data_IF_753073028252
#
_entry.id   IF_753073028252
#
_cell.length_a   1.000
_cell.length_b   1.000
_cell.length_c   1.000
_cell.angle_alpha   90.00
_cell.angle_beta   90.00
_cell.angle_gamma   90.00
#
_symmetry.space_group_name_H-M   'P 1'
#
loop_
_entity.id
_entity.type
_entity.pdbx_description
1 polymer ?
2 polymer ?
3 polymer ?
4 non-polymer ?
5 non-polymer ?
6 water ?
#
# COMPACT_ATOMS: atom_id res chain seq x y z
N UNK A 1 -2.08 14.87 -2.65
CA UNK A 1 -2.54 15.32 -1.35
C UNK A 1 -4.04 15.10 -1.19
N UNK A 2 -4.75 14.91 -2.28
CA UNK A 2 -6.19 14.83 -2.20
C UNK A 2 -6.82 14.09 -3.36
N UNK A 3 -7.90 14.70 -3.88
CA UNK A 3 -8.66 14.14 -5.01
C UNK A 3 -7.75 13.91 -6.23
N UNK A 4 -7.95 12.79 -6.96
CA UNK A 4 -7.07 12.49 -8.10
C UNK A 4 -5.68 12.44 -7.57
N UNK A 5 -5.64 12.60 -6.27
CA UNK A 5 -4.44 12.58 -5.51
C UNK A 5 -3.68 13.90 -5.47
N UNK A 6 -2.66 13.99 -6.30
CA UNK A 6 -1.79 15.15 -6.34
C UNK A 6 -1.99 16.01 -7.59
N UNK A 7 -0.87 16.49 -8.14
CA UNK A 7 -0.81 17.31 -9.40
C UNK A 7 0.10 16.67 -10.43
N UNK A 8 1.24 16.29 -9.95
CA UNK A 8 2.19 15.54 -10.68
C UNK A 8 2.01 14.06 -10.31
N UNK A 9 1.04 13.82 -9.43
CA UNK A 9 0.83 12.50 -8.90
C UNK A 9 0.76 11.41 -9.91
N UNK A 10 1.20 10.24 -9.46
CA UNK A 10 1.08 8.99 -10.20
C UNK A 10 1.86 8.88 -11.48
N UNK A 11 2.74 9.90 -11.78
CA UNK A 11 3.64 9.86 -12.95
C UNK A 11 5.06 9.63 -12.48
N UNK A 12 5.61 8.42 -12.73
CA UNK A 12 6.96 8.07 -12.23
C UNK A 12 8.15 8.70 -12.99
N UNK A 13 9.13 9.20 -12.22
CA UNK A 13 10.25 9.86 -12.84
C UNK A 13 11.03 9.03 -13.78
N UNK A 14 11.18 7.74 -13.43
CA UNK A 14 11.98 6.81 -14.21
C UNK A 14 11.21 6.10 -15.24
N UNK A 15 9.90 6.27 -15.25
CA UNK A 15 9.07 5.55 -16.22
C UNK A 15 8.17 6.49 -17.12
N UNK A 16 6.98 6.83 -16.66
CA UNK A 16 6.04 7.70 -17.41
C UNK A 16 6.66 8.97 -17.90
N UNK A 17 7.38 9.62 -17.00
CA UNK A 17 8.07 10.87 -17.28
C UNK A 17 9.11 10.74 -18.42
N UNK A 18 9.65 9.55 -18.67
CA UNK A 18 10.61 9.38 -19.75
C UNK A 18 10.03 8.55 -20.80
N UNK A 19 8.74 8.23 -20.65
CA UNK A 19 8.08 7.33 -21.60
C UNK A 19 8.68 5.87 -21.58
N UNK A 20 9.06 5.39 -20.41
CA UNK A 20 9.53 4.03 -20.32
C UNK A 20 8.49 3.22 -19.58
N UNK A 21 8.37 1.96 -19.91
CA UNK A 21 7.39 1.07 -19.26
C UNK A 21 8.10 0.16 -18.35
N UNK A 22 7.42 -0.30 -17.24
CA UNK A 22 8.02 -1.28 -16.34
C UNK A 22 7.75 -2.65 -16.87
N UNK A 23 8.46 -3.60 -16.36
CA UNK A 23 8.35 -4.94 -16.91
C UNK A 23 6.99 -5.63 -16.83
N UNK A 24 6.07 -5.17 -15.98
CA UNK A 24 4.81 -5.89 -15.96
C UNK A 24 3.60 -5.01 -16.10
N UNK A 25 3.77 -3.71 -16.32
CA UNK A 25 2.59 -2.89 -16.37
C UNK A 25 1.57 -3.29 -17.48
N UNK A 26 2.08 -3.83 -18.60
CA UNK A 26 1.23 -4.31 -19.73
C UNK A 26 0.09 -5.23 -19.18
N UNK A 27 0.48 -6.17 -18.31
CA UNK A 27 -0.45 -7.11 -17.65
C UNK A 27 -1.72 -6.37 -17.05
N UNK A 28 -1.50 -5.27 -16.41
CA UNK A 28 -2.57 -4.53 -15.84
C UNK A 28 -3.42 -3.98 -16.93
N UNK A 29 -2.75 -3.35 -17.85
CA UNK A 29 -3.42 -2.68 -18.91
C UNK A 29 -4.25 -3.62 -19.74
N UNK A 30 -3.73 -4.82 -19.89
CA UNK A 30 -4.40 -5.80 -20.68
C UNK A 30 -5.61 -6.35 -20.03
N UNK A 31 -5.66 -6.28 -18.71
CA UNK A 31 -6.80 -6.80 -17.99
C UNK A 31 -7.98 -5.83 -18.01
N UNK A 32 -7.68 -4.57 -18.30
CA UNK A 32 -8.74 -3.60 -18.29
C UNK A 32 -9.41 -3.77 -19.56
N UNK A 33 -9.10 -4.92 -20.15
CA UNK A 33 -9.54 -5.27 -21.43
C UNK A 33 -8.82 -4.46 -22.51
N UNK A 34 -7.47 -4.48 -22.36
CA UNK A 34 -6.49 -3.75 -23.18
C UNK A 34 -6.51 -2.25 -22.95
N UNK A 35 -5.35 -1.72 -22.53
CA UNK A 35 -5.16 -0.33 -22.17
C UNK A 35 -5.36 0.69 -23.29
N UNK A 36 -5.07 1.95 -22.93
CA UNK A 36 -5.18 3.10 -23.80
C UNK A 36 -4.42 2.86 -25.11
N UNK B 1 5.28 -10.61 0.41
CA UNK B 1 4.64 -11.01 -0.81
C UNK B 1 5.06 -12.43 -1.19
N UNK B 2 4.05 -13.25 -1.43
CA UNK B 2 4.16 -14.64 -1.84
C UNK B 2 3.96 -14.75 -3.34
N UNK B 3 4.92 -15.38 -4.02
CA UNK B 3 4.83 -15.56 -5.45
C UNK B 3 4.96 -14.26 -6.25
N UNK B 4 5.75 -13.29 -5.73
CA UNK B 4 5.99 -12.05 -6.44
C UNK B 4 7.36 -12.08 -7.12
N UNK B 5 7.92 -10.92 -7.38
CA UNK B 5 9.21 -10.80 -7.99
C UNK B 5 9.87 -9.53 -7.55
N UNK B 6 11.16 -9.44 -7.78
CA UNK B 6 11.88 -8.23 -7.41
C UNK B 6 11.30 -7.03 -8.16
N UNK B 7 11.11 -5.94 -7.47
CA UNK B 7 10.65 -4.74 -8.15
C UNK B 7 11.84 -4.11 -8.94
N UNK B 8 11.56 -3.31 -9.99
CA UNK B 8 12.62 -2.56 -10.62
C UNK B 8 12.85 -1.27 -9.80
N UNK B 9 14.04 -0.70 -9.94
CA UNK B 9 14.39 0.51 -9.22
C UNK B 9 13.44 1.66 -9.67
N UNK B 10 12.88 2.37 -8.71
CA UNK B 10 11.97 3.49 -8.97
C UNK B 10 10.55 3.07 -9.46
N UNK B 11 10.24 1.78 -9.37
CA UNK B 11 8.99 1.25 -9.84
C UNK B 11 7.75 1.70 -9.00
N UNK B 12 7.94 1.89 -7.68
CA UNK B 12 6.89 2.35 -6.72
C UNK B 12 7.44 3.40 -5.86
N UNK B 13 7.64 4.54 -6.43
CA UNK B 13 8.30 5.60 -5.73
C UNK B 13 7.45 6.17 -4.60
N UNK B 14 6.19 5.72 -4.48
CA UNK B 14 5.34 6.15 -3.37
C UNK B 14 5.43 5.14 -2.19
N UNK B 15 6.16 4.03 -2.39
CA UNK B 15 6.30 3.04 -1.34
C UNK B 15 7.05 3.56 -0.16
N UNK B 16 6.45 3.37 1.01
CA UNK B 16 6.99 3.80 2.29
C UNK B 16 7.18 2.63 3.23
N UNK B 17 8.25 2.66 4.01
CA UNK B 17 8.49 1.63 5.01
C UNK B 17 8.29 2.15 6.41
N UNK B 18 7.44 1.46 7.13
CA UNK B 18 7.10 1.78 8.52
C UNK B 18 8.06 1.04 9.39
N UNK B 19 8.82 1.84 10.10
CA UNK B 19 9.96 1.32 10.80
C UNK B 19 9.99 1.58 12.31
N UNK B 20 10.09 0.48 13.04
CA UNK B 20 10.14 0.58 14.48
C UNK B 20 11.54 1.02 14.96
N UNK B 21 11.53 2.04 15.80
CA UNK B 21 12.76 2.59 16.32
C UNK B 21 13.56 1.57 17.17
N UNK B 22 12.87 0.88 18.10
CA UNK B 22 13.53 -0.06 19.02
C UNK B 22 12.55 -1.00 19.67
N UNK B 23 12.71 -2.27 19.42
CA UNK B 23 13.73 -2.77 18.53
C UNK B 23 13.52 -2.25 17.11
N UNK B 24 14.59 -2.26 16.32
CA UNK B 24 14.54 -1.81 14.95
C UNK B 24 13.95 -2.89 14.11
N UNK B 25 12.74 -2.66 13.66
CA UNK B 25 12.11 -3.65 12.84
C UNK B 25 11.10 -3.02 11.87
N UNK B 26 10.86 -3.76 10.81
CA UNK B 26 9.92 -3.38 9.82
C UNK B 26 8.55 -3.67 10.39
N UNK B 27 7.73 -2.62 10.53
CA UNK B 27 6.40 -2.75 11.05
C UNK B 27 5.38 -3.12 9.98
N UNK B 28 5.38 -2.32 8.90
CA UNK B 28 4.37 -2.41 7.87
C UNK B 28 4.79 -1.60 6.69
N UNK B 29 3.96 -1.68 5.65
CA UNK B 29 4.08 -0.84 4.45
C UNK B 29 3.17 0.41 4.63
N UNK B 30 3.28 1.36 3.67
CA UNK B 30 2.51 2.60 3.69
C UNK B 30 2.73 3.26 2.35
N UNK B 31 2.06 4.40 2.11
CA UNK B 31 2.17 5.08 0.85
C UNK B 31 2.21 6.60 1.00
N UNK B 32 3.01 7.20 0.10
CA UNK B 32 3.24 8.64 0.09
C UNK B 32 2.19 9.29 -0.82
N UNK B 33 1.31 10.13 -0.20
CA UNK B 33 0.19 10.81 -0.97
C UNK B 33 0.44 12.29 -1.22
N UNK B 34 1.44 12.81 -0.56
CA UNK B 34 1.87 14.17 -0.81
C UNK B 34 3.22 14.40 -0.11
N UNK B 35 3.73 15.63 -0.12
CA UNK B 35 5.00 15.83 0.48
C UNK B 35 5.02 15.69 1.95
N UNK B 36 3.84 15.74 2.58
CA UNK B 36 3.74 15.71 4.06
C UNK B 36 2.79 14.60 4.69
N UNK B 37 2.19 13.78 3.81
CA UNK B 37 1.16 12.75 4.25
C UNK B 37 1.39 11.33 3.76
N UNK B 38 1.33 10.41 4.73
CA UNK B 38 1.50 9.01 4.44
C UNK B 38 0.21 8.30 4.72
N UNK B 39 -0.14 7.37 3.90
CA UNK B 39 -1.39 6.59 4.09
C UNK B 39 -1.07 5.16 4.46
N UNK B 40 -1.77 4.61 5.49
CA UNK B 40 -1.52 3.22 5.93
C UNK B 40 -2.78 2.57 6.51
N UNK B 41 -2.65 1.33 6.98
CA UNK B 41 -3.75 0.56 7.61
C UNK B 41 -3.76 0.85 9.09
N UNK B 42 -4.96 1.13 9.59
CA UNK B 42 -5.15 1.39 11.04
C UNK B 42 -4.57 0.28 11.94
N UNK B 43 -4.69 -0.99 11.52
CA UNK B 43 -4.20 -2.08 12.29
C UNK B 43 -2.66 -2.15 12.45
N UNK B 44 -1.93 -1.42 11.63
CA UNK B 44 -0.51 -1.32 11.72
C UNK B 44 -0.09 -0.59 12.98
N UNK B 45 -0.97 0.35 13.43
CA UNK B 45 -0.74 1.20 14.61
C UNK B 45 -1.47 0.77 15.92
N UNK B 46 -2.74 0.31 15.75
CA UNK B 46 -3.64 -0.01 16.85
C UNK B 46 -4.33 -1.27 16.66
N UNK B 47 -4.09 -2.14 17.60
CA UNK B 47 -4.66 -3.48 17.59
C UNK B 47 -4.62 -4.14 18.97
N UNK B 48 -5.56 -3.72 19.81
CA UNK B 48 -5.70 -4.10 21.23
C UNK B 48 -5.64 -5.56 21.54
N UNK B 49 -6.19 -6.36 20.71
CA UNK B 49 -6.14 -7.76 20.93
C UNK B 49 -4.72 -8.29 21.03
N UNK B 50 -3.77 -7.57 20.47
CA UNK B 50 -2.36 -8.01 20.53
C UNK B 50 -1.55 -7.07 21.33
N UNK B 51 -2.23 -6.19 21.98
CA UNK B 51 -1.58 -5.20 22.71
C UNK B 51 -0.80 -4.22 21.82
N UNK B 52 -1.28 -3.98 20.62
CA UNK B 52 -0.59 -3.05 19.74
C UNK B 52 -1.23 -1.66 19.76
N UNK B 53 -0.44 -0.66 20.17
CA UNK B 53 -0.88 0.72 20.21
C UNK B 53 0.30 1.67 19.98
N UNK B 54 0.80 1.78 18.74
CA UNK B 54 1.91 2.67 18.47
C UNK B 54 1.57 4.16 18.45
N UNK B 55 2.57 4.92 18.84
CA UNK B 55 2.52 6.37 18.91
C UNK B 55 3.53 7.05 17.92
N UNK B 56 3.36 8.33 17.70
CA UNK B 56 4.25 9.09 16.81
C UNK B 56 5.73 8.84 17.10
N UNK B 57 6.06 8.84 18.36
CA UNK B 57 7.46 8.67 18.77
C UNK B 57 8.01 7.27 18.71
N UNK B 58 7.19 6.32 18.31
CA UNK B 58 7.65 4.95 18.30
C UNK B 58 8.22 4.57 17.00
N UNK B 59 7.87 5.37 16.00
CA UNK B 59 8.11 5.01 14.64
C UNK B 59 8.89 5.95 13.84
N UNK B 60 9.40 5.40 12.77
CA UNK B 60 10.06 6.13 11.75
C UNK B 60 9.47 5.76 10.41
N UNK B 61 9.41 6.72 9.52
CA UNK B 61 8.99 6.48 8.16
C UNK B 61 10.21 6.52 7.18
N UNK B 62 10.42 5.44 6.44
CA UNK B 62 11.48 5.42 5.48
C UNK B 62 10.92 5.41 4.06
N UNK B 63 11.37 6.43 3.24
CA UNK B 63 10.95 6.63 1.85
C UNK B 63 12.07 6.53 0.76
N UNK B 64 11.72 5.99 -0.41
CA UNK B 64 12.66 5.86 -1.54
C UNK B 64 13.51 4.58 -1.42
N UNK B 65 13.07 3.58 -0.64
CA UNK B 65 13.86 2.35 -0.43
C UNK B 65 13.70 1.34 -1.50
N UNK B 66 14.67 0.46 -1.53
CA UNK B 66 14.64 -0.66 -2.43
C UNK B 66 15.04 -1.91 -1.64
N UNK B 67 16.19 -1.79 -1.08
CA UNK B 67 16.71 -2.77 -0.21
C UNK B 67 15.89 -2.78 1.12
N UNK B 68 15.52 -3.97 1.56
CA UNK B 68 14.79 -4.16 2.82
C UNK B 68 15.64 -3.81 4.04
N UNK B 69 16.90 -4.35 4.14
CA UNK B 69 17.74 -4.15 5.37
C UNK B 69 18.83 -3.09 5.35
N UNK B 70 19.32 -2.73 4.19
CA UNK B 70 20.42 -1.79 4.10
C UNK B 70 20.00 -0.37 4.34
N UNK B 71 20.91 0.42 4.89
CA UNK B 71 20.61 1.82 4.99
C UNK B 71 21.01 2.50 3.67
N UNK B 72 20.04 2.89 2.81
CA UNK B 72 20.35 3.40 1.46
C UNK B 72 20.84 4.87 1.34
N UNK B 73 22.13 5.04 1.69
CA UNK B 73 22.84 6.34 1.68
C UNK B 73 22.68 7.13 0.34
N UNK B 74 22.29 8.37 0.51
CA UNK B 74 22.08 9.27 -0.57
C UNK B 74 20.85 8.92 -1.43
N UNK B 75 20.11 7.89 -1.06
CA UNK B 75 18.91 7.52 -1.83
C UNK B 75 17.59 7.69 -1.01
N UNK B 76 17.53 6.94 0.08
CA UNK B 76 16.40 6.93 0.95
C UNK B 76 16.37 8.13 1.88
N UNK B 77 15.16 8.51 2.29
CA UNK B 77 14.90 9.57 3.25
C UNK B 77 14.10 9.01 4.44
N UNK B 78 14.51 9.43 5.65
CA UNK B 78 13.89 9.02 6.90
C UNK B 78 13.23 10.18 7.52
N UNK B 79 11.97 9.99 7.94
CA UNK B 79 11.21 11.13 8.53
C UNK B 79 10.56 10.75 9.77
N UNK B 80 10.23 11.79 10.48
CA UNK B 80 9.59 11.71 11.72
C UNK B 80 8.19 12.12 11.58
N UNK B 81 7.35 11.51 12.42
CA UNK B 81 5.91 11.74 12.44
C UNK B 81 5.54 12.84 13.30
N UNK B 82 4.67 13.68 12.78
CA UNK B 82 4.14 14.79 13.56
C UNK B 82 2.82 14.37 14.29
N UNK B 83 1.90 13.73 13.53
CA UNK B 83 0.61 13.27 14.08
C UNK B 83 0.05 12.08 13.34
N UNK B 84 -0.58 11.21 14.10
CA UNK B 84 -1.27 10.05 13.56
C UNK B 84 -2.76 10.27 13.64
N UNK B 85 -3.50 9.86 12.63
CA UNK B 85 -4.94 9.93 12.70
C UNK B 85 -5.51 8.63 12.24
N UNK B 86 -6.30 8.05 13.08
CA UNK B 86 -7.01 6.80 12.78
C UNK B 86 -8.47 7.09 12.49
N UNK B 87 -9.09 6.38 11.56
CA UNK B 87 -10.52 6.56 11.35
C UNK B 87 -11.31 6.32 12.68
N UNK B 88 -12.14 7.28 13.02
CA UNK B 88 -12.94 7.24 14.22
C UNK B 88 -13.80 6.01 14.30
N UNK B 89 -14.24 5.49 13.18
CA UNK B 89 -15.03 4.29 13.21
C UNK B 89 -14.33 3.02 12.83
N UNK B 90 -12.98 2.99 12.87
CA UNK B 90 -12.22 1.73 12.59
C UNK B 90 -12.72 0.55 13.52
N UNK B 91 -13.10 -0.58 12.94
CA UNK B 91 -13.66 -1.67 13.73
C UNK B 91 -12.73 -2.81 14.02
N UNK B 92 -11.86 -2.63 15.04
CA UNK B 92 -10.93 -3.65 15.43
C UNK B 92 -11.56 -4.76 16.22
N UNK B 93 -12.73 -4.52 16.80
CA UNK B 93 -13.41 -5.59 17.58
C UNK B 93 -13.98 -6.69 16.72
N UNK B 94 -14.47 -6.36 15.56
CA UNK B 94 -15.09 -7.35 14.76
C UNK B 94 -14.41 -7.73 13.48
N UNK B 95 -14.37 -6.84 12.50
CA UNK B 95 -13.87 -7.30 11.21
C UNK B 95 -12.84 -6.37 10.52
N UNK B 96 -12.25 -5.43 11.25
CA UNK B 96 -11.28 -4.52 10.61
C UNK B 96 -11.94 -3.57 9.60
N UNK B 97 -13.20 -3.32 9.78
CA UNK B 97 -13.89 -2.38 8.91
C UNK B 97 -13.33 -0.96 9.12
N UNK B 98 -13.14 -0.26 8.00
CA UNK B 98 -12.50 1.08 7.95
C UNK B 98 -11.07 1.00 8.44
N UNK B 99 -10.30 0.08 7.89
CA UNK B 99 -8.91 -0.10 8.36
C UNK B 99 -7.98 0.93 7.64
N UNK B 100 -7.96 2.15 8.17
CA UNK B 100 -7.29 3.22 7.48
C UNK B 100 -6.74 4.25 8.43
N UNK B 101 -5.56 4.83 8.08
CA UNK B 101 -4.92 5.82 8.91
C UNK B 101 -4.03 6.71 8.12
N UNK B 102 -4.01 7.97 8.56
CA UNK B 102 -3.17 9.04 8.01
C UNK B 102 -2.06 9.43 8.99
N UNK B 103 -0.88 9.73 8.40
CA UNK B 103 0.28 10.19 9.16
C UNK B 103 0.85 11.41 8.53
N UNK B 104 0.88 12.47 9.32
CA UNK B 104 1.46 13.74 8.89
C UNK B 104 2.96 13.80 9.27
N UNK B 105 3.81 14.06 8.28
CA UNK B 105 5.26 14.09 8.54
C UNK B 105 5.68 15.33 9.24
N UNK B 106 6.70 15.21 10.00
CA UNK B 106 7.24 16.35 10.67
C UNK B 106 7.66 17.41 9.66
N UNK B 107 8.41 17.02 8.64
CA UNK B 107 8.77 17.98 7.59
C UNK B 107 8.51 17.41 6.22
N UNK B 108 8.26 18.25 5.27
CA UNK B 108 7.98 17.81 3.92
C UNK B 108 9.18 17.13 3.34
N UNK B 109 8.93 16.10 2.58
CA UNK B 109 10.00 15.38 2.00
C UNK B 109 10.17 15.91 0.61
N UNK B 110 11.40 15.87 0.08
CA UNK B 110 11.61 16.29 -1.31
C UNK B 110 11.56 15.12 -2.26
N UNK B 111 10.89 15.37 -3.38
CA UNK B 111 10.76 14.39 -4.40
C UNK B 111 12.03 14.23 -5.11
N UNK B 112 12.19 13.07 -5.69
CA UNK B 112 13.39 12.70 -6.39
C UNK B 112 13.04 11.63 -7.35
N UNK B 113 14.04 11.04 -8.00
CA UNK B 113 13.82 9.96 -8.90
C UNK B 113 13.15 8.75 -8.23
N UNK B 114 13.42 8.59 -6.91
CA UNK B 114 12.97 7.42 -6.10
C UNK B 114 11.79 7.66 -5.12
N UNK B 115 11.37 8.91 -5.07
CA UNK B 115 10.41 9.47 -4.16
C UNK B 115 9.39 10.38 -4.89
N UNK B 116 8.14 9.89 -4.98
CA UNK B 116 7.10 10.58 -5.72
C UNK B 116 5.69 10.09 -5.28
N UNK B 117 4.74 10.95 -5.10
CA UNK B 117 3.44 10.56 -4.59
C UNK B 117 2.50 9.82 -5.55
N UNK B 118 1.62 9.01 -4.98
CA UNK B 118 0.61 8.36 -5.80
C UNK B 118 -0.69 9.23 -5.86
N UNK B 119 -1.54 9.06 -6.87
CA UNK B 119 -2.83 9.75 -6.86
C UNK B 119 -3.90 8.98 -6.03
N UNK B 120 -4.84 9.76 -5.48
CA UNK B 120 -6.04 9.22 -4.84
C UNK B 120 -7.15 9.26 -5.84
N UNK B 121 -7.95 8.20 -5.90
CA UNK B 121 -8.99 8.09 -6.88
C UNK B 121 -10.15 9.09 -6.70
N UNK B 122 -10.74 9.40 -7.82
CA UNK B 122 -11.94 10.16 -7.93
C UNK B 122 -13.12 9.17 -8.21
N UNK B 123 -14.33 9.65 -8.04
CA UNK B 123 -15.47 8.83 -8.23
C UNK B 123 -15.48 8.13 -9.56
N UNK B 124 -15.11 8.81 -10.58
CA UNK B 124 -15.16 8.22 -11.90
C UNK B 124 -14.02 7.30 -12.18
N UNK B 125 -12.90 7.60 -11.61
CA UNK B 125 -11.80 6.69 -11.79
C UNK B 125 -12.18 5.34 -11.11
N UNK B 126 -12.70 5.44 -9.87
CA UNK B 126 -13.14 4.27 -9.10
C UNK B 126 -14.19 3.51 -9.86
N UNK B 127 -15.15 4.24 -10.34
CA UNK B 127 -16.17 3.62 -11.07
C UNK B 127 -15.59 2.83 -12.24
N UNK B 128 -14.70 3.44 -13.00
CA UNK B 128 -14.19 2.78 -14.18
C UNK B 128 -13.27 1.59 -13.95
N UNK B 129 -12.50 1.62 -12.86
CA UNK B 129 -11.48 0.60 -12.68
C UNK B 129 -11.75 -0.49 -11.71
N UNK B 130 -12.55 -0.20 -10.73
CA UNK B 130 -12.77 -1.20 -9.71
C UNK B 130 -13.77 -2.22 -10.15
N UNK B 131 -13.34 -3.15 -11.03
CA UNK B 131 -14.19 -4.19 -11.60
C UNK B 131 -13.58 -5.56 -11.51
N UNK B 132 -14.45 -6.61 -11.26
CA UNK B 132 -13.96 -7.97 -11.11
C UNK B 132 -13.22 -8.31 -12.32
N UNK B 133 -12.01 -8.90 -12.17
CA UNK B 133 -11.23 -9.21 -13.31
C UNK B 133 -10.11 -8.18 -13.59
N UNK B 134 -10.35 -6.92 -13.28
CA UNK B 134 -9.28 -5.96 -13.50
C UNK B 134 -8.16 -6.23 -12.54
N UNK B 135 -6.95 -6.07 -13.00
CA UNK B 135 -5.82 -6.31 -12.11
C UNK B 135 -5.26 -5.04 -11.54
N UNK B 136 -4.73 -5.19 -10.34
CA UNK B 136 -4.04 -4.18 -9.62
C UNK B 136 -2.70 -4.74 -9.15
N UNK B 137 -1.94 -3.92 -8.44
CA UNK B 137 -0.62 -4.25 -8.06
C UNK B 137 -0.35 -3.99 -6.61
N UNK B 138 0.33 -4.99 -5.96
CA UNK B 138 0.70 -4.88 -4.55
C UNK B 138 2.23 -4.94 -4.37
N UNK B 139 2.73 -4.17 -3.45
CA UNK B 139 4.14 -4.19 -3.25
C UNK B 139 4.48 -4.27 -1.78
N UNK B 140 5.67 -4.79 -1.47
CA UNK B 140 6.09 -4.77 -0.09
C UNK B 140 7.28 -5.67 0.24
N UNK B 141 7.73 -5.56 1.50
CA UNK B 141 8.87 -6.30 2.03
C UNK B 141 8.48 -7.40 3.00
N UNK B 142 7.22 -7.78 3.00
CA UNK B 142 6.75 -8.82 3.87
C UNK B 142 7.32 -10.18 3.46
N UNK B 143 6.93 -11.15 4.23
CA UNK B 143 7.39 -12.51 4.04
C UNK B 143 7.11 -13.08 2.67
N UNK B 144 7.98 -14.01 2.29
CA UNK B 144 7.82 -14.70 1.07
C UNK B 144 6.92 -15.95 1.18
N UNK B 145 6.67 -16.41 2.41
CA UNK B 145 5.90 -17.64 2.62
C UNK B 145 5.14 -17.55 3.90
N UNK B 146 3.99 -18.27 4.00
CA UNK B 146 3.19 -18.30 5.27
C UNK B 146 4.00 -18.83 6.47
N UNK B 147 4.82 -19.86 6.24
CA UNK B 147 5.67 -20.40 7.30
C UNK B 147 6.91 -21.07 6.75
N UNK B 148 7.73 -20.24 6.17
CA UNK B 148 9.04 -20.51 5.63
C UNK B 148 9.83 -21.39 6.57
N UNK B 155 10.60 -17.15 3.58
CA UNK B 155 11.64 -16.36 4.20
C UNK B 155 11.35 -14.84 4.10
N UNK B 156 12.42 -14.07 4.07
CA UNK B 156 12.40 -12.64 3.88
C UNK B 156 13.22 -12.22 2.66
N UNK B 157 12.61 -11.31 1.87
CA UNK B 157 13.21 -10.83 0.64
C UNK B 157 14.39 -9.89 0.92
N UNK B 158 15.24 -9.72 -0.05
CA UNK B 158 16.32 -8.78 0.13
C UNK B 158 15.87 -7.44 -0.40
N UNK B 159 15.05 -7.49 -1.39
CA UNK B 159 14.66 -6.30 -2.07
C UNK B 159 13.10 -6.20 -2.15
N UNK B 160 12.56 -4.98 -2.40
CA UNK B 160 11.14 -4.79 -2.53
C UNK B 160 10.54 -5.81 -3.54
N UNK B 161 9.41 -6.47 -3.18
CA UNK B 161 8.75 -7.46 -4.06
C UNK B 161 7.49 -6.86 -4.70
N UNK B 162 7.04 -7.47 -5.75
CA UNK B 162 5.90 -6.96 -6.44
C UNK B 162 5.01 -8.09 -6.98
N UNK B 163 3.69 -7.89 -6.99
CA UNK B 163 2.78 -8.87 -7.58
C UNK B 163 1.51 -8.21 -8.09
N UNK B 164 1.02 -8.68 -9.22
CA UNK B 164 -0.21 -8.15 -9.83
C UNK B 164 -1.39 -9.12 -9.60
N UNK B 165 -2.52 -8.63 -9.10
CA UNK B 165 -3.64 -9.50 -8.76
C UNK B 165 -4.95 -8.98 -9.25
N UNK B 166 -5.82 -9.89 -9.57
CA UNK B 166 -7.13 -9.53 -10.07
C UNK B 166 -8.14 -9.22 -8.97
N UNK B 167 -9.00 -8.26 -9.23
CA UNK B 167 -10.07 -7.97 -8.28
C UNK B 167 -11.14 -9.13 -8.38
N UNK B 168 -11.68 -9.55 -7.26
CA UNK B 168 -12.67 -10.64 -7.24
C UNK B 168 -14.14 -10.12 -6.95
N UNK B 169 -15.12 -10.83 -7.55
CA UNK B 169 -16.58 -10.56 -7.36
C UNK B 169 -16.97 -10.67 -5.89
N UNK B 170 -17.71 -9.68 -5.41
CA UNK B 170 -18.12 -9.65 -4.03
C UNK B 170 -18.69 -10.97 -3.47
N UNK B 171 -19.52 -11.70 -4.24
CA UNK B 171 -20.09 -12.95 -3.76
C UNK B 171 -19.07 -14.02 -3.48
N UNK B 172 -18.10 -14.14 -4.36
CA UNK B 172 -17.06 -15.09 -4.13
C UNK B 172 -16.26 -14.69 -2.87
N UNK B 173 -16.07 -13.36 -2.70
CA UNK B 173 -15.34 -12.85 -1.56
C UNK B 173 -16.00 -13.34 -0.23
N UNK B 174 -17.30 -13.05 -0.13
CA UNK B 174 -18.17 -13.40 1.01
C UNK B 174 -18.21 -14.96 1.29
N UNK B 175 -18.29 -15.77 0.22
CA UNK B 175 -18.37 -17.23 0.36
C UNK B 175 -17.09 -17.89 0.77
N UNK B 176 -16.03 -17.10 0.85
CA UNK B 176 -14.74 -17.61 1.15
C UNK B 176 -14.40 -17.47 2.59
N UNK B 177 -15.20 -16.76 3.32
CA UNK B 177 -14.84 -16.59 4.70
C UNK B 177 -16.03 -16.63 5.57
N UNK B 178 -15.75 -16.68 6.82
CA UNK B 178 -16.78 -16.60 7.84
C UNK B 178 -16.89 -15.23 8.44
N UNK B 179 -15.94 -14.35 8.09
CA UNK B 179 -15.98 -12.98 8.59
C UNK B 179 -17.02 -12.15 7.85
N UNK B 180 -17.69 -11.28 8.56
CA UNK B 180 -18.67 -10.38 7.93
C UNK B 180 -17.97 -9.19 7.10
N UNK B 181 -18.11 -9.23 5.76
CA UNK B 181 -17.56 -8.27 4.75
C UNK B 181 -18.43 -6.99 4.61
N UNK B 182 -17.81 -5.79 4.59
CA UNK B 182 -18.56 -4.56 4.39
C UNK B 182 -18.28 -3.97 3.01
N UNK B 183 -19.00 -2.91 2.73
CA UNK B 183 -18.83 -2.17 1.53
C UNK B 183 -17.52 -1.41 1.57
N UNK B 184 -16.87 -1.30 2.74
CA UNK B 184 -15.61 -0.59 2.84
C UNK B 184 -14.43 -1.48 2.53
N UNK B 185 -14.73 -2.60 1.95
CA UNK B 185 -13.67 -3.55 1.60
C UNK B 185 -13.88 -4.14 0.26
N UNK B 186 -12.79 -4.72 -0.28
CA UNK B 186 -12.80 -5.50 -1.48
C UNK B 186 -11.75 -6.62 -1.34
N UNK B 187 -11.89 -7.69 -2.12
CA UNK B 187 -10.93 -8.78 -2.08
C UNK B 187 -10.30 -8.97 -3.43
N UNK B 188 -9.11 -9.51 -3.41
CA UNK B 188 -8.38 -9.76 -4.64
C UNK B 188 -7.51 -11.00 -4.54
N UNK B 189 -7.20 -11.58 -5.69
CA UNK B 189 -6.41 -12.76 -5.75
C UNK B 189 -6.90 -13.67 -6.83
N UNK B 190 -6.07 -14.67 -7.19
CA UNK B 190 -6.48 -15.62 -8.19
C UNK B 190 -7.36 -16.74 -7.55
N UNK B 191 -8.21 -17.36 -8.37
CA UNK B 191 -8.98 -18.53 -7.97
C UNK B 191 -8.09 -19.75 -8.14
N UNK B 192 -8.35 -20.82 -7.32
CA UNK B 192 -7.50 -22.05 -7.25
C UNK B 192 -7.33 -22.73 -8.60
N UNK B 193 -8.38 -22.49 -9.38
CA UNK B 193 -8.65 -22.84 -10.73
C UNK B 193 -7.63 -22.18 -11.67
N UNK B 194 -7.52 -20.83 -11.52
CA UNK B 194 -6.71 -19.90 -12.32
C UNK B 194 -5.24 -20.29 -12.51
N UNK B 195 -4.71 -21.11 -11.60
CA UNK B 195 -3.33 -21.54 -11.72
C UNK B 195 -2.38 -20.35 -11.95
N UNK B 196 -2.43 -19.47 -11.01
CA UNK B 196 -1.63 -18.28 -10.92
C UNK B 196 -1.83 -17.89 -9.51
N UNK B 197 -0.77 -17.63 -8.79
CA UNK B 197 -0.94 -17.32 -7.37
C UNK B 197 -0.33 -16.03 -6.99
N UNK B 198 -0.24 -15.84 -5.68
CA UNK B 198 0.35 -14.66 -5.12
C UNK B 198 -0.57 -13.99 -4.09
N UNK B 199 0.04 -13.32 -3.17
CA UNK B 199 -0.71 -12.66 -2.15
C UNK B 199 0.23 -11.81 -1.30
N UNK B 200 -0.37 -10.93 -0.50
CA UNK B 200 0.34 -10.20 0.48
C UNK B 200 0.58 -11.18 1.60
N UNK B 201 1.40 -10.81 2.53
CA UNK B 201 1.68 -11.66 3.69
C UNK B 201 2.15 -10.82 4.86
N UNK B 202 2.59 -11.49 5.91
CA UNK B 202 3.10 -10.76 7.05
C UNK B 202 4.19 -9.74 6.63
N UNK B 203 4.06 -8.50 7.17
CA UNK B 203 5.00 -7.39 6.87
C UNK B 203 4.55 -6.51 5.68
N UNK B 204 3.60 -7.01 4.86
CA UNK B 204 3.01 -6.27 3.72
C UNK B 204 1.84 -5.33 4.09
N UNK B 205 1.16 -5.62 5.22
CA UNK B 205 0.04 -4.81 5.75
C UNK B 205 0.32 -3.36 5.61
N UNK B 206 -0.71 -2.58 5.25
CA UNK B 206 -0.60 -1.17 5.19
C UNK B 206 -0.14 -0.67 3.88
N UNK B 207 0.37 -1.58 3.07
CA UNK B 207 0.84 -1.17 1.78
C UNK B 207 -0.28 -0.88 0.72
N UNK B 208 0.16 -0.38 -0.44
CA UNK B 208 -0.76 0.02 -1.52
C UNK B 208 -1.17 -1.02 -2.47
N UNK B 209 -2.41 -0.88 -2.87
CA UNK B 209 -2.91 -1.68 -3.95
C UNK B 209 -3.19 -0.64 -5.02
N UNK B 210 -2.46 -0.66 -6.09
CA UNK B 210 -2.61 0.44 -7.02
C UNK B 210 -3.03 -0.02 -8.36
N UNK B 211 -3.55 0.93 -9.11
CA UNK B 211 -3.94 0.69 -10.49
C UNK B 211 -3.48 1.83 -11.37
N UNK B 212 -3.23 1.51 -12.67
CA UNK B 212 -2.83 2.56 -13.65
C UNK B 212 -4.03 2.96 -14.59
N UNK B 213 -4.39 4.25 -14.61
CA UNK B 213 -5.50 4.70 -15.47
C UNK B 213 -5.11 4.61 -16.94
N UNK B 214 -5.98 3.97 -17.75
CA UNK B 214 -5.71 3.92 -19.15
C UNK B 214 -6.17 5.22 -19.81
N UNK B 215 -6.78 6.13 -19.05
CA UNK B 215 -7.23 7.37 -19.61
C UNK B 215 -6.19 8.40 -19.50
N UNK B 216 -5.52 8.45 -18.36
CA UNK B 216 -4.56 9.53 -18.23
C UNK B 216 -3.14 9.09 -17.90
N UNK B 217 -2.93 7.77 -17.80
CA UNK B 217 -1.61 7.17 -17.56
C UNK B 217 -1.06 7.33 -16.17
N UNK B 218 -1.86 7.76 -15.23
CA UNK B 218 -1.42 7.92 -13.88
C UNK B 218 -1.73 6.70 -13.03
N UNK B 219 -0.94 6.57 -11.97
CA UNK B 219 -1.14 5.54 -10.96
C UNK B 219 -2.04 6.06 -9.83
N UNK B 220 -3.05 5.22 -9.51
CA UNK B 220 -4.01 5.51 -8.46
C UNK B 220 -3.99 4.45 -7.37
N UNK B 221 -4.06 4.88 -6.14
CA UNK B 221 -4.14 3.88 -5.13
C UNK B 221 -5.60 3.50 -4.85
N UNK B 222 -6.03 2.32 -5.17
CA UNK B 222 -7.42 1.93 -4.86
C UNK B 222 -7.62 1.23 -3.51
N UNK B 223 -6.58 0.53 -3.01
CA UNK B 223 -6.69 -0.23 -1.78
C UNK B 223 -5.48 -0.12 -0.86
N UNK B 224 -5.71 -0.59 0.37
CA UNK B 224 -4.72 -0.76 1.40
C UNK B 224 -4.73 -2.16 1.81
N UNK B 225 -3.56 -2.81 1.84
CA UNK B 225 -3.46 -4.19 2.36
C UNK B 225 -4.05 -4.30 3.81
N UNK B 226 -5.15 -5.09 3.99
CA UNK B 226 -5.80 -5.10 5.30
C UNK B 226 -5.71 -6.40 6.06
N UNK B 227 -6.29 -7.45 5.47
CA UNK B 227 -6.32 -8.74 6.12
C UNK B 227 -6.45 -9.89 5.15
N UNK B 228 -6.11 -11.03 5.66
CA UNK B 228 -6.24 -12.24 4.92
C UNK B 228 -6.03 -13.42 5.84
N UNK B 229 -6.60 -14.56 5.52
CA UNK B 229 -6.44 -15.78 6.32
C UNK B 229 -5.32 -16.62 5.75
N UNK B 230 -4.15 -16.51 6.40
CA UNK B 230 -2.94 -17.15 5.88
C UNK B 230 -2.38 -16.37 4.65
N UNK B 231 -1.49 -16.99 3.93
CA UNK B 231 -0.94 -16.32 2.76
C UNK B 231 -0.95 -17.23 1.58
N UNK B 232 -1.57 -16.77 0.54
CA UNK B 232 -1.57 -17.51 -0.68
C UNK B 232 -2.23 -18.87 -0.54
N UNK B 233 -3.27 -18.92 0.29
CA UNK B 233 -4.01 -20.16 0.48
C UNK B 233 -5.02 -20.37 -0.65
N UNK B 234 -5.20 -21.63 -1.12
CA UNK B 234 -6.23 -21.89 -2.16
C UNK B 234 -7.63 -21.67 -1.62
N UNK B 235 -8.47 -21.02 -2.40
CA UNK B 235 -9.82 -20.73 -1.96
C UNK B 235 -9.94 -19.48 -1.03
N UNK B 236 -8.77 -18.87 -0.70
CA UNK B 236 -8.74 -17.69 0.13
C UNK B 236 -8.30 -16.46 -0.69
N UNK B 237 -8.65 -15.29 -0.21
CA UNK B 237 -8.33 -14.04 -0.89
C UNK B 237 -7.77 -13.01 0.05
N UNK B 238 -7.23 -11.97 -0.53
CA UNK B 238 -6.81 -10.88 0.26
C UNK B 238 -7.91 -9.82 0.24
N UNK B 239 -8.06 -9.22 1.40
CA UNK B 239 -8.97 -8.13 1.64
C UNK B 239 -8.26 -6.81 1.76
N UNK B 240 -8.83 -5.82 1.13
CA UNK B 240 -8.23 -4.53 1.13
C UNK B 240 -9.19 -3.46 1.54
N UNK B 241 -8.72 -2.44 2.22
CA UNK B 241 -9.53 -1.26 2.49
C UNK B 241 -9.84 -0.48 1.19
N UNK B 242 -11.10 -0.13 1.03
CA UNK B 242 -11.65 0.59 -0.19
C UNK B 242 -11.42 2.07 -0.08
N UNK B 243 -10.32 2.52 -0.66
CA UNK B 243 -9.86 3.88 -0.46
C UNK B 243 -10.89 4.92 -0.88
N UNK B 244 -11.47 4.70 -2.01
CA UNK B 244 -12.41 5.66 -2.45
C UNK B 244 -13.57 5.89 -1.44
N UNK B 245 -14.13 4.80 -0.89
CA UNK B 245 -15.26 4.93 0.04
C UNK B 245 -14.96 5.73 1.19
N UNK B 246 -13.68 5.90 1.43
CA UNK B 246 -13.24 6.65 2.56
C UNK B 246 -12.55 7.97 2.19
N UNK B 247 -12.57 8.32 0.92
CA UNK B 247 -11.91 9.57 0.50
C UNK B 247 -12.36 10.77 1.33
N UNK B 248 -13.64 10.81 1.62
CA UNK B 248 -14.17 11.94 2.37
C UNK B 248 -13.50 12.11 3.69
N UNK B 249 -13.37 11.07 4.39
CA UNK B 249 -12.71 11.23 5.60
C UNK B 249 -11.25 11.74 5.37
N UNK B 250 -10.59 11.27 4.32
CA UNK B 250 -9.21 11.68 4.04
C UNK B 250 -9.12 13.18 3.82
N UNK B 251 -9.98 13.71 2.93
CA UNK B 251 -10.02 15.19 2.62
C UNK B 251 -10.23 16.02 3.86
N UNK B 252 -11.19 15.63 4.56
CA UNK B 252 -11.49 16.26 5.77
C UNK B 252 -10.27 16.39 6.62
N UNK B 253 -9.66 15.25 6.95
CA UNK B 253 -8.51 15.34 7.79
C UNK B 253 -7.39 16.18 7.22
N UNK B 254 -7.12 16.02 5.98
CA UNK B 254 -6.06 16.80 5.41
C UNK B 254 -6.38 18.31 5.40
N UNK B 255 -7.64 18.67 5.12
CA UNK B 255 -7.95 20.08 5.12
C UNK B 255 -8.01 20.72 6.47
N UNK B 256 -8.53 20.00 7.45
CA UNK B 256 -8.67 20.50 8.81
C UNK B 256 -7.36 20.57 9.61
N UNK B 257 -6.34 19.92 9.09
CA UNK B 257 -5.09 19.81 9.80
C UNK B 257 -3.79 20.04 8.98
N UNK B 258 -3.86 20.49 7.70
CA UNK B 258 -2.60 20.78 7.00
C UNK B 258 -2.56 20.45 5.52
N UNK B 259 -1.94 19.30 5.22
CA UNK B 259 -1.69 18.82 3.88
C UNK B 259 -0.24 19.06 3.55
N UNK C 1 18.54 -7.90 11.78
CA UNK C 1 19.00 -8.06 10.39
C UNK C 1 19.19 -6.72 9.71
N UNK C 2 18.64 -5.69 10.34
CA UNK C 2 18.67 -4.36 9.82
C UNK C 2 20.00 -3.68 10.02
N UNK C 3 20.47 -3.08 8.96
CA UNK C 3 21.65 -2.30 9.08
C UNK C 3 21.34 -1.01 9.88
N UNK C 4 22.30 -0.62 10.71
CA UNK C 4 22.20 0.58 11.58
C UNK C 4 21.89 1.83 10.78
N UNK C 5 20.92 2.62 11.23
CA UNK C 5 20.60 3.85 10.54
C UNK C 5 21.36 4.98 11.16
N UNK C 6 21.32 6.15 10.59
CA UNK C 6 22.03 7.22 11.21
C UNK C 6 21.35 7.73 12.57
N UNK C 7 22.18 7.99 13.61
CA UNK C 7 21.69 8.41 14.93
C UNK C 7 20.83 9.68 14.94
N UNK C 8 21.01 10.53 13.94
CA UNK C 8 20.24 11.79 13.81
C UNK C 8 18.73 11.53 13.76
N UNK C 9 18.44 10.32 13.38
CA UNK C 9 17.13 9.84 13.16
C UNK C 9 16.52 9.21 14.36
N UNK C 10 17.33 8.81 15.30
CA UNK C 10 16.79 8.20 16.52
C UNK C 10 16.75 9.22 17.68
X LIG D 1 -3.41 4.17 22.22
X LIG D 1 -4.84 4.07 22.65
X LIG D 1 -5.46 5.24 23.37
X LIG D 1 -4.44 6.19 23.91
X LIG D 1 -2.96 6.13 23.45
X LIG D 1 -2.01 7.20 23.97
X LIG D 1 -6.46 2.07 23.10
X LIG D 1 -5.76 1.26 24.17
X LIG D 1 -5.58 2.80 22.32
X LIG D 1 -6.68 5.09 24.15
X LIG D 1 -4.88 7.38 24.66
X LIG D 1 -2.51 4.81 23.14
X LIG D 1 -0.66 7.24 23.61
X LIG D 1 -7.18 1.37 22.39
X LIG E 1 -5.67 -10.94 9.88
X LIG E 1 -5.19 -11.04 8.74
X LIG E 1 -6.20 -11.99 10.50
X LIG E 1 -5.96 -13.36 10.44
X LIG E 1 -7.25 -14.05 10.34
X LIG E 1 -7.42 -15.34 10.84
X LIG E 1 -8.66 -15.96 10.80
X LIG E 1 -9.75 -15.30 10.23
X LIG E 1 -9.60 -14.01 9.72
X LIG E 1 -8.35 -13.38 9.79
X LIG E 1 -5.54 -9.86 10.63
X LIG E 1 -4.76 -8.64 10.25
X LIG E 1 -3.44 -9.00 9.55
X LIG E 1 -2.74 -9.84 10.04
X LIG E 1 -4.42 -7.93 11.58
X LIG E 1 -5.07 -8.76 12.69
X LIG E 1 -5.77 -9.98 12.05
X LIG E 1 -2.46 -12.90 3.06
X LIG E 1 -1.95 -12.29 4.28
X LIG E 1 -2.27 -10.82 4.40
X LIG E 1 -1.60 -10.17 5.58
X LIG E 1 -2.43 -9.04 6.19
X LIG E 1 -2.05 -8.67 7.56
X LIG E 1 -3.07 -8.27 8.42
#
# INVERSE_FOLDING_TARGET
TFGSGEADCGLRPLFEKKSLEDKTERELLESYIDGR
IVEGSDAEIGMSPWQVMLFRKSPQELLCGASLISDRWVLTAAHCLLYPPWDKNFTENDLLVRIGKHSRTRYERNIEKISMLEKIYIHPRYNWRENLDRDIALMKLKKPVAFSDYIHPVCLPDRETAASLLQAGYKGRVTGWGNLKETWTANVGKGQPSVLQVVNLPIVERPVCKDSTRIRITDNMFCAGYKPDEGKRGDACEGDSGGPFVMKSPFNNRWYQMGIVSWGEGCDRDGKYGFYTHVFRLKKWIQKVIDQFGE
DFEEIPEEYL
NAG C1 C2 C3 C4 C5 C6 C7 C8 N2 O3 O4 O5 O6 O7
ALZ C14 O14 O15 C16 C17 C18 C19 C20 C21 C22 N8 C9 C8 O8 C10 C11 C12 N1 C2 C3 C4 C5 N6 N7
#
